data_IF_907811388401
#
_entry.id   IF_907811388401
#
_cell.length_a   1.000
_cell.length_b   1.000
_cell.length_c   1.000
_cell.angle_alpha   90.00
_cell.angle_beta   90.00
_cell.angle_gamma   90.00
#
_symmetry.space_group_name_H-M   'P 1'
#
loop_
_entity.id
_entity.type
_entity.pdbx_description
1 polymer ?
#
# COMPACT_ATOMS: atom_id res chain seq x y z
N UNK A 1 -6.90 68.01 -7.87
CA UNK A 1 -7.82 67.39 -7.94
C UNK A 1 -7.31 65.90 -7.62
N UNK A 2 -5.69 65.41 -7.37
CA UNK A 2 -4.89 64.26 -7.57
C UNK A 2 -4.98 63.22 -6.05
N UNK A 3 -5.28 64.42 -4.98
CA UNK A 3 -4.89 63.45 -3.94
C UNK A 3 -6.52 62.37 -3.32
N UNK A 4 -7.76 62.98 -4.20
CA UNK A 4 -8.60 62.30 -3.25
C UNK A 4 -8.31 60.55 -4.21
N UNK A 5 -7.87 60.75 -5.20
CA UNK A 5 -8.43 59.40 -5.94
C UNK A 5 -7.11 57.75 -5.77
N UNK A 6 -6.23 58.81 -4.74
CA UNK A 6 -5.49 58.16 -4.36
C UNK A 6 -5.45 57.82 -3.01
N UNK A 7 -6.02 58.41 -1.72
CA UNK A 7 -6.97 58.12 -0.59
C UNK A 7 -7.68 56.86 -0.71
N UNK A 8 -8.59 57.00 -2.19
CA UNK A 8 -9.42 56.17 -2.36
C UNK A 8 -9.25 54.42 -2.76
N UNK A 9 -7.72 54.57 -3.16
CA UNK A 9 -7.72 53.30 -3.97
C UNK A 9 -6.47 52.94 -2.56
N UNK A 10 -6.34 53.28 -1.81
CA UNK A 10 -5.71 52.82 -0.64
C UNK A 10 -6.41 52.56 0.63
N UNK A 11 -7.58 52.90 0.88
CA UNK A 11 -8.83 52.70 1.52
C UNK A 11 -9.57 51.53 0.84
N UNK A 12 -9.76 51.44 -0.65
CA UNK A 12 -10.45 50.04 -1.01
C UNK A 12 -9.70 48.94 -0.93
N UNK A 13 -8.37 49.15 -0.82
CA UNK A 13 -7.08 47.82 -0.74
C UNK A 13 -7.07 47.45 0.72
N UNK A 14 -7.10 47.98 1.54
CA UNK A 14 -7.07 47.99 3.09
C UNK A 14 -8.64 47.49 2.98
N UNK A 15 -9.92 48.01 2.99
CA UNK A 15 -11.15 47.37 3.00
C UNK A 15 -11.02 45.75 2.47
N UNK A 16 -10.44 45.87 1.08
CA UNK A 16 -10.22 44.43 0.72
C UNK A 16 -9.91 43.61 1.61
N UNK A 17 -7.92 43.66 1.92
CA UNK A 17 -7.53 42.66 2.81
C UNK A 17 -7.81 42.42 3.78
N UNK A 18 -9.38 43.34 4.73
CA UNK A 18 -9.54 42.52 5.63
C UNK A 18 -10.46 42.23 5.82
N UNK A 19 -12.00 42.24 4.31
CA UNK A 19 -12.73 41.41 4.00
C UNK A 19 -11.70 39.78 4.00
N UNK A 20 -10.67 39.71 2.92
CA UNK A 20 -10.44 38.47 3.23
C UNK A 20 -9.74 37.81 4.35
N UNK A 21 -9.02 38.77 4.97
CA UNK A 21 -9.35 37.83 6.71
C UNK A 21 -9.64 38.08 7.39
N UNK A 22 -11.32 38.37 7.53
CA UNK A 22 -12.41 38.58 8.22
C UNK A 22 -13.11 36.83 7.21
N UNK A 23 -12.64 36.35 6.22
CA UNK A 23 -13.31 35.34 5.33
C UNK A 23 -12.47 33.85 5.64
N UNK A 24 -11.23 34.69 5.85
CA UNK A 24 -10.11 33.36 6.30
C UNK A 24 -10.50 32.96 7.84
N UNK A 25 -11.28 33.82 8.52
CA UNK A 25 -11.12 33.49 9.92
C UNK A 25 -12.49 33.08 10.20
N UNK A 26 -13.24 33.34 9.27
CA UNK A 26 -14.91 32.24 9.16
C UNK A 26 -14.43 30.78 8.67
N UNK A 27 -13.65 30.64 7.82
CA UNK A 27 -13.34 29.57 7.07
C UNK A 27 -12.15 28.45 8.14
N UNK A 28 -12.01 28.84 9.10
CA UNK A 28 -11.05 28.68 9.99
C UNK A 28 -11.66 27.47 11.11
N UNK A 29 -12.76 26.82 11.11
CA UNK A 29 -13.08 26.20 12.42
C UNK A 29 -12.55 25.33 13.04
N UNK A 30 -11.84 25.52 13.92
CA UNK A 30 -10.80 25.14 14.92
C UNK A 30 -12.29 23.43 15.14
N UNK A 31 -11.04 22.50 14.55
CA UNK A 31 -11.05 20.92 14.88
C UNK A 31 -11.42 20.58 16.12
N UNK A 32 -12.62 20.04 16.56
CA UNK A 32 -12.40 19.71 18.29
C UNK A 32 -11.53 18.70 18.75
N UNK A 33 -10.87 19.18 19.82
CA UNK A 33 -9.72 18.20 20.90
C UNK A 33 -10.79 16.70 20.63
N UNK A 34 -9.94 16.16 20.36
CA UNK A 34 -10.34 14.41 20.46
C UNK A 34 -9.57 14.34 21.75
N UNK A 35 -10.73 14.38 22.66
CA UNK A 35 -10.39 14.03 24.04
C UNK A 35 -11.60 12.72 24.89
N UNK A 36 -10.59 11.15 24.59
CA UNK A 36 -11.28 10.49 25.32
C UNK A 36 -9.89 9.26 25.73
N UNK A 37 -9.22 9.10 26.51
CA UNK A 37 -8.22 8.17 27.22
C UNK A 37 -9.25 6.90 27.36
N UNK A 38 -8.26 5.93 27.60
CA UNK A 38 -8.48 4.85 28.61
C UNK A 38 -9.31 3.76 27.69
N UNK A 39 -9.07 2.65 27.75
CA UNK A 39 -8.59 1.58 28.79
C UNK A 39 -7.94 0.39 28.25
N UNK A 40 -6.42 0.62 28.44
CA UNK A 40 -5.21 -0.85 28.07
C UNK A 40 -6.04 -1.88 28.81
N UNK A 41 -6.52 -2.99 28.92
CA UNK A 41 -6.60 -4.45 29.25
C UNK A 41 -5.88 -5.30 28.77
N UNK A 42 -5.09 -6.61 29.69
CA UNK A 42 -3.97 -7.22 29.34
C UNK A 42 -4.53 -8.72 28.66
N UNK A 43 -5.14 -8.68 27.31
CA UNK A 43 -5.17 -10.21 26.89
C UNK A 43 -4.04 -11.02 26.78
N UNK A 44 -3.96 -11.96 28.43
CA UNK A 44 -3.21 -12.79 28.85
C UNK A 44 -3.10 -13.83 27.43
N UNK A 45 -2.32 -14.01 26.78
CA UNK A 45 -1.80 -15.16 26.02
C UNK A 45 -1.98 -16.27 26.88
N UNK A 46 -2.74 -17.74 26.65
CA UNK A 46 -2.62 -18.44 27.06
C UNK A 46 -2.65 -19.30 25.91
N UNK A 47 -1.54 -20.19 25.48
CA UNK A 47 -1.04 -21.24 24.81
C UNK A 47 -0.82 -22.02 25.57
N UNK A 48 -1.91 -22.84 25.70
CA UNK A 48 -2.04 -23.82 26.38
C UNK A 48 -0.96 -24.98 25.52
N UNK A 49 -0.36 -26.04 26.06
CA UNK A 49 1.05 -26.92 25.45
C UNK A 49 0.45 -28.35 25.59
N UNK A 50 0.16 -28.58 24.10
CA UNK A 50 -0.28 -30.14 23.72
C UNK A 50 1.02 -31.04 24.83
N UNK A 51 0.31 -31.51 25.67
CA UNK A 51 1.44 -32.18 26.59
C UNK A 51 1.07 -34.20 25.88
N UNK A 52 2.07 -34.14 24.67
CA UNK A 52 2.01 -36.04 24.39
C UNK A 52 2.51 -36.28 25.50
N UNK A 53 1.80 -37.68 26.07
CA UNK A 53 2.72 -38.45 27.22
C UNK A 53 1.56 -39.76 26.47
N UNK A 54 2.55 -40.55 26.90
CA UNK A 54 1.93 -42.10 26.55
C UNK A 54 0.90 -42.85 27.59
N UNK A 55 0.47 -43.37 26.72
CA UNK A 55 -0.13 -45.00 27.01
C UNK A 55 0.39 -46.61 26.26
N UNK A 56 0.86 -47.37 26.53
CA UNK A 56 1.64 -48.86 26.25
C UNK A 56 0.67 -49.47 25.21
N UNK A 57 1.41 -49.87 24.75
CA UNK A 57 1.63 -51.04 23.34
C UNK A 57 1.02 -52.42 23.72
N UNK A 58 0.46 -53.47 23.02
CA UNK A 58 1.74 -54.14 22.57
C UNK A 58 1.65 -55.03 20.72
N UNK A 59 2.90 -55.04 20.30
CA UNK A 59 3.55 -56.04 19.99
C UNK A 59 3.12 -56.72 18.21
N UNK A 60 3.58 -56.86 17.12
CA UNK A 60 4.24 -57.62 16.07
C UNK A 60 4.18 -56.92 14.73
N UNK A 61 5.42 -57.05 13.96
CA UNK A 61 6.32 -57.89 13.58
C UNK A 61 7.61 -56.61 12.80
N UNK A 62 9.02 -56.92 13.01
CA UNK A 62 10.07 -57.81 12.52
C UNK A 62 10.74 -57.28 11.37
N UNK A 63 11.87 -56.85 11.73
CA UNK A 63 12.48 -56.35 9.94
C UNK A 63 12.82 -55.16 9.77
N UNK A 64 13.97 -54.43 9.22
CA UNK A 64 15.01 -54.74 9.30
C UNK A 64 16.29 -53.35 9.17
N UNK A 65 17.40 -53.74 9.76
CA UNK A 65 18.73 -53.15 10.04
C UNK A 65 19.33 -52.42 9.11
N UNK A 66 19.49 -50.75 9.35
CA UNK A 66 20.09 -50.31 8.40
C UNK A 66 21.06 -48.76 9.87
N UNK A 67 21.68 -49.30 10.84
CA UNK A 67 22.55 -47.81 11.27
C UNK A 67 23.19 -47.01 10.22
N UNK A 68 23.07 -45.81 10.83
CA UNK A 68 24.11 -44.97 10.38
C UNK A 68 23.83 -43.77 11.25
N UNK A 69 25.08 -43.58 12.02
CA UNK A 69 24.83 -42.58 13.67
C UNK A 69 25.71 -41.29 13.49
N UNK A 70 25.84 -40.36 14.20
CA UNK A 70 26.85 -39.53 14.74
C UNK A 70 25.84 -37.70 13.18
N UNK A 71 26.19 -37.00 13.93
CA UNK A 71 26.16 -35.91 15.30
C UNK A 71 26.09 -34.21 14.58
N UNK A 72 25.82 -33.70 15.05
CA UNK A 72 26.60 -32.23 15.15
C UNK A 72 26.36 -30.91 14.03
N UNK A 73 25.01 -30.27 14.36
CA UNK A 73 25.30 -28.87 14.66
C UNK A 73 25.97 -27.97 13.73
N UNK A 74 25.29 -27.28 12.81
CA UNK A 74 25.65 -25.74 12.70
C UNK A 74 24.90 -25.16 12.56
N UNK A 75 24.52 -23.93 13.42
CA UNK A 75 23.58 -22.90 13.32
C UNK A 75 24.32 -22.11 12.01
N UNK A 76 23.54 -22.03 11.17
CA UNK A 76 24.34 -21.33 9.54
C UNK A 76 23.27 -20.31 9.42
N UNK A 77 23.94 -18.93 9.01
CA UNK A 77 22.57 -17.94 8.83
C UNK A 77 21.75 -18.18 7.53
N UNK A 78 20.99 -18.03 7.35
CA UNK A 78 20.06 -17.68 6.01
C UNK A 78 20.86 -16.81 5.00
N UNK A 79 22.00 -16.95 4.57
CA UNK A 79 22.59 -16.42 3.47
C UNK A 79 21.68 -16.99 2.26
N UNK A 80 20.65 -16.82 1.71
CA UNK A 80 20.12 -17.76 1.19
C UNK A 80 20.47 -16.79 -0.83
N UNK A 81 21.03 -17.43 -1.48
CA UNK A 81 21.22 -17.11 -3.07
C UNK A 81 19.90 -17.46 -2.96
N UNK A 82 18.95 -16.79 -2.94
CA UNK A 82 17.28 -16.98 -3.37
C UNK A 82 17.11 -16.43 -5.32
N UNK A 83 17.26 -17.90 -6.05
CA UNK A 83 17.04 -17.74 -7.10
C UNK A 83 15.66 -16.82 -7.23
N UNK A 84 15.56 -15.73 -8.20
CA UNK A 84 14.77 -15.09 -8.62
C UNK A 84 13.53 -15.96 -9.66
N UNK A 85 12.75 -16.01 -9.28
CA UNK A 85 12.03 -16.80 -10.56
C UNK A 85 11.67 -15.36 -11.91
N UNK A 86 11.22 -16.73 -13.02
CA UNK A 86 10.73 -15.18 -14.36
C UNK A 86 9.40 -14.20 -13.79
N UNK A 87 8.77 -15.00 -13.06
CA UNK A 87 7.88 -13.89 -12.83
C UNK A 87 8.17 -12.94 -11.76
N UNK A 88 8.96 -13.60 -10.57
CA UNK A 88 9.17 -12.15 -9.98
C UNK A 88 10.65 -11.07 -10.91
N UNK A 89 11.03 -11.46 -11.38
CA UNK A 89 11.54 -10.41 -12.18
C UNK A 89 11.12 -9.36 -13.31
N UNK A 90 9.96 -10.65 -13.80
CA UNK A 90 8.99 -9.49 -14.70
C UNK A 90 8.20 -8.50 -13.69
N UNK A 91 7.62 -9.14 -12.38
CA UNK A 91 7.14 -8.22 -11.79
C UNK A 91 8.13 -6.68 -10.93
N UNK A 92 9.15 -6.87 -10.83
CA UNK A 92 10.27 -6.40 -10.72
C UNK A 92 10.37 -5.40 -11.54
N UNK A 93 11.01 -5.65 -12.76
CA UNK A 93 11.07 -4.47 -14.00
C UNK A 93 9.98 -3.99 -14.22
N UNK A 94 8.53 -4.22 -14.45
CA UNK A 94 7.54 -3.44 -14.36
C UNK A 94 7.26 -2.57 -13.53
N UNK A 95 7.38 -2.81 -12.02
CA UNK A 95 7.88 -2.01 -11.03
C UNK A 95 8.61 -0.83 -11.44
N UNK A 96 9.78 -1.02 -11.73
CA UNK A 96 11.09 -0.26 -11.82
C UNK A 96 10.86 0.33 -13.13
N UNK A 97 10.00 0.21 -14.13
CA UNK A 97 9.77 1.27 -15.94
C UNK A 97 8.70 1.95 -15.51
N UNK A 98 7.85 1.57 -14.38
CA UNK A 98 6.48 2.65 -14.72
C UNK A 98 6.76 3.18 -13.05
N UNK A 99 6.34 4.69 -12.68
CA UNK A 99 6.63 5.43 -11.90
C UNK A 99 5.45 5.18 -10.88
N UNK A 100 4.31 4.76 -11.85
CA UNK A 100 2.57 4.26 -11.24
C UNK A 100 2.51 3.07 -11.95
N UNK A 101 2.40 2.00 -10.91
CA UNK A 101 2.40 0.54 -12.14
C UNK A 101 1.01 -0.16 -11.28
N UNK A 102 0.23 -0.77 -11.92
CA UNK A 102 -1.42 -1.50 -11.55
C UNK A 102 -1.40 -2.61 -11.88
N UNK A 103 -0.69 -3.71 -11.05
CA UNK A 103 -1.42 -5.29 -10.89
C UNK A 103 -2.74 -5.58 -10.82
N UNK A 104 -3.60 -6.24 -12.14
CA UNK A 104 -5.13 -5.97 -11.86
C UNK A 104 -5.75 -6.92 -12.37
N UNK A 105 -6.85 -7.13 -12.36
CA UNK A 105 -7.37 -8.50 -13.02
C UNK A 105 -8.85 -7.87 -13.62
N UNK A 106 -8.57 -8.51 -15.12
CA UNK A 106 -9.42 -8.14 -16.26
C UNK A 106 -11.19 -7.99 -16.10
N UNK A 107 -11.29 -9.08 -15.55
CA UNK A 107 -12.96 -9.41 -14.90
C UNK A 107 -13.15 -8.53 -13.55
N UNK A 108 -12.14 -7.68 -12.54
CA UNK A 108 -12.63 -7.92 -11.20
C UNK A 108 -12.67 -6.38 -11.37
N UNK A 109 -13.94 -5.99 -10.14
CA UNK A 109 -14.55 -5.04 -10.39
C UNK A 109 -13.85 -3.43 -9.46
N UNK A 110 -12.91 -4.47 -8.24
CA UNK A 110 -12.17 -3.53 -7.88
C UNK A 110 -10.92 -3.07 -8.31
N UNK A 111 -10.88 -3.92 -9.39
CA UNK A 111 -9.48 -3.54 -10.63
C UNK A 111 -9.45 -2.67 -11.16
N UNK A 112 -11.18 -2.54 -11.84
CA UNK A 112 -11.64 -1.93 -12.61
C UNK A 112 -11.86 -0.28 -12.12
N UNK A 113 -12.67 -0.30 -11.04
CA UNK A 113 -12.57 1.32 -10.46
C UNK A 113 -11.46 1.84 -9.95
N UNK A 114 -10.30 0.91 -9.42
CA UNK A 114 -8.83 1.54 -9.58
C UNK A 114 -8.11 2.30 -10.83
N UNK A 115 -8.55 1.29 -11.87
CA UNK A 115 -8.02 1.53 -13.25
C UNK A 115 -8.99 2.96 -13.45
N UNK A 116 -10.38 2.95 -13.31
CA UNK A 116 -11.29 4.58 -13.68
C UNK A 116 -10.52 5.84 -12.84
N UNK A 117 -10.38 5.41 -11.69
CA UNK A 117 -9.81 6.71 -10.45
C UNK A 117 -8.43 6.83 -11.36
N UNK A 118 -7.72 5.86 -11.41
CA UNK A 118 -6.44 6.33 -12.18
C UNK A 118 -6.21 7.77 -13.99
N UNK A 119 -7.07 6.89 -14.05
CA UNK A 119 -7.74 7.38 -15.90
C UNK A 119 -8.30 8.88 -15.58
N UNK A 120 -9.12 9.15 -14.34
CA UNK A 120 -9.33 10.42 -14.18
C UNK A 120 -8.00 11.25 -14.34
N UNK A 121 -7.46 10.75 -12.81
CA UNK A 121 -5.80 11.38 -12.96
C UNK A 121 -4.92 11.56 -14.05
N UNK A 122 -4.76 10.87 -15.15
CA UNK A 122 -4.01 10.62 -16.50
C UNK A 122 -5.42 11.76 -17.21
N UNK A 123 -6.47 11.67 -16.88
CA UNK A 123 -7.00 12.79 -18.25
C UNK A 123 -6.85 14.46 -17.69
N UNK A 124 -6.78 14.09 -16.86
CA UNK A 124 -7.06 16.10 -16.22
C UNK A 124 -5.89 16.50 -15.52
N UNK A 125 -5.18 15.71 -15.10
CA UNK A 125 -3.63 15.90 -14.86
C UNK A 125 -2.42 15.16 -15.57
N UNK A 126 -2.58 14.68 -16.39
CA UNK A 126 -1.42 13.70 -17.05
C UNK A 126 -0.75 12.93 -16.08
N UNK A 127 -0.95 11.94 -15.32
CA UNK A 127 -0.88 10.63 -15.01
C UNK A 127 0.03 9.83 -15.93
N UNK A 128 0.91 9.45 -15.71
CA UNK A 128 1.59 8.51 -16.85
C UNK A 128 1.12 6.76 -15.46
N UNK A 129 0.78 6.35 -15.85
CA UNK A 129 0.95 4.42 -15.40
C UNK A 129 0.71 3.46 -16.14
N UNK A 130 1.36 2.60 -15.62
CA UNK A 130 1.68 1.26 -16.24
C UNK A 130 0.09 -0.05 -15.82
N UNK A 131 -0.18 -1.02 -16.67
CA UNK A 131 -1.01 -2.04 -16.33
C UNK A 131 -0.50 -3.18 -16.53
N UNK A 132 -0.72 -4.23 -15.59
CA UNK A 132 -0.70 -5.65 -16.14
C UNK A 132 -2.06 -6.78 -15.78
N UNK A 133 -2.70 -7.02 -16.42
CA UNK A 133 -3.42 -7.92 -15.75
C UNK A 133 -3.20 -9.32 -15.78
N UNK A 134 -3.02 -9.88 -14.80
CA UNK A 134 -2.72 -11.13 -14.05
C UNK A 134 -3.13 -12.32 -14.55
N UNK A 135 -4.10 -12.09 -14.38
CA UNK A 135 -5.35 -13.18 -14.99
C UNK A 135 -4.84 -13.38 -16.49
N UNK A 136 -4.36 -12.91 -17.25
CA UNK A 136 -4.30 -12.39 -18.71
C UNK A 136 -2.73 -13.16 -19.16
N UNK A 137 -1.62 -13.75 -18.38
CA UNK A 137 -0.38 -13.60 -18.20
C UNK A 137 -0.46 -15.51 -18.39
N UNK A 138 0.89 -16.24 -18.96
CA UNK A 138 0.85 -17.57 -19.16
C UNK A 138 1.14 -17.97 -17.98
N UNK A 139 1.30 -17.60 -16.70
CA UNK A 139 1.69 -17.88 -15.25
C UNK A 139 0.97 -17.27 -14.31
N UNK A 140 -0.50 -16.92 -14.46
CA UNK A 140 -1.28 -16.21 -13.50
C UNK A 140 -0.95 -16.06 -12.02
N UNK A 141 -0.81 -17.57 -11.56
CA UNK A 141 -0.12 -17.89 -10.08
C UNK A 141 1.17 -17.78 -9.82
N UNK A 142 1.98 -17.69 -10.92
CA UNK A 142 3.23 -17.34 -10.41
C UNK A 142 3.42 -15.29 -10.42
N UNK A 143 2.37 -14.85 -11.01
CA UNK A 143 2.73 -13.36 -11.21
C UNK A 143 1.80 -13.03 -9.68
N UNK A 144 0.44 -13.94 -8.84
CA UNK A 144 0.36 -13.37 -7.96
C UNK A 144 1.53 -13.59 -6.44
N UNK A 145 1.72 -15.00 -6.81
CA UNK A 145 3.23 -15.09 -5.57
C UNK A 145 4.17 -14.43 -5.67
N UNK A 146 4.93 -13.76 -6.89
CA UNK A 146 5.85 -13.01 -6.58
C UNK A 146 4.77 -11.75 -6.37
N UNK A 147 3.97 -11.25 -6.63
CA UNK A 147 3.43 -9.95 -5.96
C UNK A 147 3.66 -9.87 -4.41
N UNK A 148 3.25 -11.72 -4.05
CA UNK A 148 3.18 -11.59 -2.35
C UNK A 148 4.91 -11.21 -1.68
N UNK A 149 5.41 -11.62 -2.59
CA UNK A 149 6.60 -11.65 -2.36
C UNK A 149 7.38 -10.40 -2.50
N UNK A 150 6.86 -9.75 -3.49
CA UNK A 150 7.54 -8.13 -3.09
C UNK A 150 6.89 -7.37 -2.47
N UNK A 151 5.50 -7.21 -2.09
CA UNK A 151 4.90 -6.16 -1.39
C UNK A 151 3.99 -6.84 -0.35
N UNK A 152 3.92 -7.97 0.10
CA UNK A 152 3.27 -9.20 1.07
C UNK A 152 1.69 -8.55 0.91
N UNK A 153 1.34 -8.42 -0.23
CA UNK A 153 -0.02 -8.35 -1.05
C UNK A 153 -0.30 -9.48 -2.46
N UNK A 154 -1.40 -10.25 -1.84
CA UNK A 154 -1.82 -11.23 -2.73
C UNK A 154 -3.38 -10.99 -3.40
N UNK A 155 -3.63 -9.89 -3.33
CA UNK A 155 -4.87 -9.52 -3.44
C UNK A 155 -5.08 -8.37 -4.73
N UNK A 156 -5.80 -8.52 -5.75
CA UNK A 156 -5.77 -7.58 -6.53
C UNK A 156 -6.83 -6.27 -6.59
N UNK A 157 -6.71 -5.04 -7.03
CA UNK A 157 -5.56 -4.58 -7.54
C UNK A 157 -4.61 -4.32 -6.39
N UNK A 158 -3.45 -4.37 -7.03
CA UNK A 158 -2.05 -4.24 -6.16
C UNK A 158 -1.71 -3.25 -7.27
N UNK A 159 -1.56 -1.55 -6.37
CA UNK A 159 -0.90 -0.25 -7.03
C UNK A 159 0.34 0.13 -6.58
N UNK A 160 1.31 0.17 -6.90
CA UNK A 160 2.58 1.03 -7.04
C UNK A 160 3.09 2.39 -7.83
N UNK A 161 3.35 2.70 -6.34
CA UNK A 161 4.02 4.31 -6.76
C UNK A 161 5.53 4.69 -6.23
N UNK A 162 6.55 4.63 -7.52
CA UNK A 162 8.16 4.44 -6.56
C UNK A 162 8.19 3.63 -6.07
N UNK A 163 8.13 2.35 -7.17
CA UNK A 163 8.36 0.96 -6.65
C UNK A 163 7.49 0.57 -4.96
N UNK A 164 6.90 1.09 -4.66
CA UNK A 164 6.28 1.00 -3.02
C UNK A 164 4.55 0.56 -3.66
N UNK A 165 3.87 -0.39 -2.80
CA UNK A 165 2.77 -0.21 -2.91
C UNK A 165 2.11 0.07 -1.86
N UNK A 166 1.03 0.72 -2.44
CA UNK A 166 0.21 2.05 -1.79
C UNK A 166 -1.64 1.38 -1.53
N UNK A 167 -1.52 -0.05 -1.69
CA UNK A 167 -2.38 -0.74 -1.37
C UNK A 167 -3.53 -1.13 -2.74
N UNK A 168 -4.55 -1.47 -2.61
CA UNK A 168 -5.84 -1.90 -3.63
C UNK A 168 -6.95 -0.89 -3.93
N UNK A 169 -7.72 -1.26 -4.24
CA UNK A 169 -9.10 -0.23 -4.77
C UNK A 169 -9.63 0.48 -3.68
N UNK A 170 -9.53 0.39 -2.30
CA UNK A 170 -10.49 0.62 -1.22
C UNK A 170 -9.30 1.79 -0.45
N UNK A 171 -8.25 1.26 -0.83
CA UNK A 171 -7.06 2.32 0.32
C UNK A 171 -6.49 3.19 -0.82
N UNK A 172 -6.86 2.94 -2.07
CA UNK A 172 -6.82 3.90 -3.31
C UNK A 172 -7.80 5.14 -3.08
N UNK A 173 -9.13 5.10 -3.22
CA UNK A 173 -10.20 5.48 -3.02
C UNK A 173 -10.26 6.38 -1.44
N UNK A 174 -10.00 5.92 -0.77
CA UNK A 174 -9.78 6.44 0.51
C UNK A 174 -8.56 7.30 0.22
N UNK A 175 -7.31 7.65 -0.44
CA UNK A 175 -6.52 8.58 -0.70
C UNK A 175 -7.21 9.49 -1.21
N UNK A 176 -7.93 9.08 -2.50
CA UNK A 176 -8.16 9.86 -3.12
C UNK A 176 -9.49 10.60 -2.74
N UNK A 177 -10.81 10.16 -1.50
CA UNK A 177 -11.23 10.94 -1.31
C UNK A 177 -10.22 12.11 0.45
N UNK A 178 -9.81 11.55 0.84
CA UNK A 178 -9.13 12.83 1.71
C UNK A 178 -7.98 13.54 1.00
N UNK A 179 -7.95 13.86 -0.24
CA UNK A 179 -7.21 14.08 -0.81
C UNK A 179 -5.13 13.92 -1.20
N UNK A 180 -4.97 13.04 0.04
CA UNK A 180 -3.53 12.32 -0.16
C UNK A 180 -2.96 12.10 -1.40
N UNK A 181 -4.18 11.53 -2.05
CA UNK A 181 -3.73 11.11 -3.39
C UNK A 181 -3.02 11.94 -4.45
N UNK A 182 -3.79 13.01 -4.47
CA UNK A 182 -3.48 13.95 -5.33
C UNK A 182 -2.10 14.57 -4.43
N UNK A 183 -1.81 14.97 -3.68
CA UNK A 183 -0.96 15.57 -2.97
C UNK A 183 0.48 14.79 -2.76
N UNK A 184 0.42 13.92 -2.29
CA UNK A 184 1.58 12.61 -2.96
C UNK A 184 1.82 12.51 -4.15
N UNK A 185 0.81 12.63 -5.41
CA UNK A 185 1.45 12.47 -7.10
C UNK A 185 2.17 13.72 -7.17
N UNK A 186 1.62 14.84 -6.54
CA UNK A 186 2.02 16.31 -6.90
C UNK A 186 3.33 16.34 -6.42
N UNK A 187 3.50 16.29 -4.79
CA UNK A 187 4.64 16.16 -4.45
C UNK A 187 5.63 15.11 -5.03
N UNK A 188 5.66 14.02 -5.53
CA UNK A 188 6.10 13.13 -6.67
C UNK A 188 6.88 13.54 -7.72
N UNK A 189 5.99 14.76 -8.17
CA UNK A 189 6.04 15.57 -9.57
C UNK A 189 5.07 14.64 -10.60
N UNK A 190 4.50 13.78 -10.36
CA UNK A 190 3.85 12.30 -10.93
C UNK A 190 2.05 13.04 -12.13
N UNK A 191 2.04 14.81 -11.58
CA UNK A 191 1.14 15.16 -11.70
C UNK A 191 0.88 16.53 -11.80
N UNK A 192 0.55 17.40 -12.96
CA UNK A 192 1.02 18.91 -12.83
C UNK A 192 -0.11 19.50 -11.94
#
# INVERSE_FOLDING_TARGET
>A
MSLGVTLYRHRLVLLALLAVGALFMLFTRPAPADESDSVVSPVKERVEPMHDNLLQSPLTSAGDIRKDNSEQTKTRGYSSNVVQTAAERKVRNLIGRHRVMVFSKSYCPYSKNAKDLLSQYHNELGLEFGVLEADLEAEPMEVKAALGRVSARLTFPNIFVDGYSIGGSDELSMMHEKGDLALMLQQKRLIV
#
